data_IF_448939136847
#
_entry.id   IF_448939136847
#
_cell.length_a   1.000
_cell.length_b   1.000
_cell.length_c   1.000
_cell.angle_alpha   90.00
_cell.angle_beta   90.00
_cell.angle_gamma   90.00
#
_symmetry.space_group_name_H-M   'P 1'
#
loop_
_entity.id
_entity.type
_entity.pdbx_description
1 polymer ?
#
# COMPACT_ATOMS: atom_id res chain seq x y z
N UNK A 1 13.27 -5.06 4.38
CA UNK A 1 11.58 -5.12 4.19
C UNK A 1 11.25 -4.52 5.47
N UNK A 2 11.58 -5.14 6.59
CA UNK A 2 10.81 -4.65 7.65
C UNK A 2 10.86 -2.96 7.71
N UNK A 3 11.90 -2.42 7.77
CA UNK A 3 12.26 -1.10 8.42
C UNK A 3 11.32 -0.57 7.59
N UNK A 4 10.72 -0.25 5.79
CA UNK A 4 10.67 0.05 5.26
C UNK A 4 8.55 0.11 5.31
N UNK A 5 8.51 -1.27 6.23
CA UNK A 5 7.14 -1.86 6.20
C UNK A 5 6.52 -0.84 7.35
N UNK A 6 7.32 -1.04 8.54
CA UNK A 6 7.05 -0.68 9.75
C UNK A 6 7.29 0.29 10.42
N UNK A 7 7.78 1.30 9.02
CA UNK A 7 8.61 2.92 9.39
C UNK A 7 7.43 3.69 10.10
N UNK A 8 7.38 4.49 10.68
CA UNK A 8 6.60 5.75 11.31
C UNK A 8 6.96 7.24 11.32
N UNK A 9 7.75 6.83 10.21
CA UNK A 9 8.49 8.75 9.26
C UNK A 9 6.73 9.00 9.09
N UNK A 10 6.69 10.57 9.46
CA UNK A 10 5.73 11.48 8.94
C UNK A 10 5.43 11.73 7.78
N UNK A 11 4.27 12.74 7.86
CA UNK A 11 4.42 13.17 5.99
C UNK A 11 4.35 12.19 5.00
N UNK A 12 3.61 11.42 5.28
CA UNK A 12 3.70 10.16 4.30
C UNK A 12 2.02 10.04 4.31
N UNK A 13 1.73 9.85 2.72
CA UNK A 13 -0.12 9.86 2.33
C UNK A 13 0.19 8.35 1.53
N UNK A 14 -0.39 7.47 1.80
CA UNK A 14 -1.03 6.68 0.76
C UNK A 14 -2.43 7.08 -0.37
N UNK A 15 -2.26 7.21 -1.29
CA UNK A 15 -3.02 7.56 -2.13
C UNK A 15 -3.25 6.65 -3.44
N UNK A 16 -4.71 5.94 -4.08
CA UNK A 16 -5.08 5.52 -4.92
C UNK A 16 -5.69 6.61 -5.96
N UNK A 17 -5.19 6.04 -7.20
CA UNK A 17 -5.56 6.85 -8.33
C UNK A 17 -6.26 6.03 -9.29
N UNK A 18 -7.10 6.43 -10.11
CA UNK A 18 -7.15 6.22 -11.52
C UNK A 18 -6.51 5.94 -12.48
N UNK A 19 -6.33 4.71 -13.22
CA UNK A 19 -5.48 4.31 -14.10
C UNK A 19 -5.11 5.62 -15.12
N UNK A 20 -6.64 6.07 -15.59
CA UNK A 20 -7.16 6.75 -16.61
C UNK A 20 -6.17 8.81 -16.31
N UNK A 21 -6.29 8.49 -14.36
CA UNK A 21 -5.81 9.76 -14.04
C UNK A 21 -4.15 9.77 -14.15
N UNK A 22 -3.14 8.76 -14.19
CA UNK A 22 -1.98 8.60 -13.36
C UNK A 22 -1.07 9.66 -13.88
N UNK A 23 -1.31 9.69 -15.29
CA UNK A 23 -0.48 10.86 -15.73
C UNK A 23 -0.55 12.47 -15.25
N UNK A 24 -1.87 13.15 -15.26
CA UNK A 24 -2.11 14.33 -14.93
C UNK A 24 -2.14 14.22 -13.28
N UNK A 25 -1.93 12.82 -12.19
CA UNK A 25 -1.51 12.96 -10.73
C UNK A 25 -0.25 13.21 -10.80
N UNK A 26 1.12 12.20 -11.88
CA UNK A 26 2.29 12.41 -11.68
C UNK A 26 2.51 13.85 -12.15
N UNK A 27 1.84 14.79 -13.04
CA UNK A 27 2.15 15.94 -13.40
C UNK A 27 2.37 16.63 -12.23
N UNK A 28 0.79 16.98 -11.52
CA UNK A 28 0.66 17.43 -10.42
C UNK A 28 1.65 17.36 -9.07
N UNK A 29 1.82 16.42 -9.10
CA UNK A 29 3.08 15.89 -8.24
C UNK A 29 4.47 16.07 -8.20
N UNK A 30 4.77 16.74 -9.39
CA UNK A 30 6.56 17.47 -9.82
C UNK A 30 6.85 18.16 -8.54
N UNK A 31 8.21 18.14 -8.24
CA UNK A 31 8.99 18.34 -7.26
C UNK A 31 8.51 17.35 -5.90
N UNK A 32 7.76 16.66 -5.52
CA UNK A 32 7.27 16.09 -4.08
C UNK A 32 8.03 14.66 -4.23
N UNK A 33 8.46 14.32 -3.39
CA UNK A 33 8.99 12.73 -3.18
C UNK A 33 7.56 12.03 -3.28
N UNK A 34 7.39 10.94 -4.18
CA UNK A 34 6.65 9.72 -4.32
C UNK A 34 6.79 8.58 -5.58
N UNK A 35 6.13 7.48 -5.08
CA UNK A 35 6.23 6.87 -5.97
C UNK A 35 5.06 5.42 -6.35
N UNK A 36 5.22 4.95 -7.25
CA UNK A 36 4.05 4.00 -7.24
C UNK A 36 4.34 2.80 -6.51
N UNK A 37 3.52 2.31 -5.22
CA UNK A 37 3.97 1.36 -4.33
C UNK A 37 3.15 -0.10 -5.04
N UNK A 38 2.28 -0.41 -5.70
CA UNK A 38 1.46 -1.16 -6.05
C UNK A 38 0.26 -0.76 -7.51
N UNK A 39 -0.40 -1.60 -6.88
CA UNK A 39 -2.15 -1.62 -7.84
C UNK A 39 -3.52 -2.18 -7.06
N UNK A 40 -4.42 -1.51 -7.14
CA UNK A 40 -5.77 -2.52 -6.50
C UNK A 40 -6.15 -3.27 -7.12
N UNK A 41 -6.25 -4.37 -6.51
CA UNK A 41 -6.82 -5.30 -7.41
C UNK A 41 -8.44 -6.32 -7.00
N UNK A 42 -9.11 -6.51 -7.84
CA UNK A 42 -10.29 -7.56 -7.17
C UNK A 42 -9.37 -8.91 -6.23
N UNK A 43 -10.55 -9.42 -5.94
CA UNK A 43 -9.99 -10.81 -4.95
C UNK A 43 -9.69 -10.12 -3.51
N UNK A 44 -9.10 -11.41 -2.78
CA UNK A 44 -9.04 -11.35 -1.59
C UNK A 44 -7.38 -11.63 -0.90
N UNK A 45 -6.60 -11.76 -2.25
CA UNK A 45 -5.04 -11.84 -1.73
C UNK A 45 -4.51 -10.22 -1.81
N UNK A 46 -3.97 -10.00 -0.31
CA UNK A 46 -2.86 -9.10 -0.12
C UNK A 46 -1.84 -9.41 -0.15
N UNK A 47 -0.36 -8.74 -1.23
CA UNK A 47 0.82 -9.35 -1.51
C UNK A 47 1.54 -8.13 -1.66
N UNK A 48 2.63 -8.28 -1.09
CA UNK A 48 3.75 -7.74 -1.07
C UNK A 48 4.87 -8.24 -1.91
N UNK A 49 5.61 -7.41 -2.16
CA UNK A 49 6.98 -7.87 -3.09
C UNK A 49 8.37 -6.91 -2.44
N UNK A 50 9.20 -7.61 -1.88
CA UNK A 50 10.27 -6.96 -1.23
C UNK A 50 11.16 -6.07 -2.37
N UNK A 51 12.18 -5.51 -1.65
CA UNK A 51 13.23 -4.93 -2.28
C UNK A 51 14.30 -5.80 -3.52
N UNK A 52 14.43 -6.75 -3.42
CA UNK A 52 15.13 -8.43 -4.34
C UNK A 52 13.92 -8.74 -5.20
N UNK A 53 12.68 -8.23 -5.21
CA UNK A 53 11.94 -9.00 -6.13
C UNK A 53 11.22 -9.98 -5.79
N UNK A 54 11.34 -10.63 -4.23
CA UNK A 54 10.48 -11.90 -3.75
C UNK A 54 9.01 -11.28 -2.94
N UNK A 55 8.83 -12.29 -2.72
CA UNK A 55 7.72 -12.18 -2.13
C UNK A 55 7.26 -12.11 -0.70
N UNK A 56 6.92 -11.39 -0.15
CA UNK A 56 7.55 -11.12 1.52
C UNK A 56 6.10 -11.43 1.80
N UNK A 57 4.91 -10.79 1.49
CA UNK A 57 3.58 -11.19 2.71
C UNK A 57 2.61 -11.71 1.48
N UNK A 58 2.00 -12.30 1.82
CA UNK A 58 0.67 -13.23 1.13
C UNK A 58 -0.24 -13.23 2.07
N UNK A 59 -1.08 -13.11 2.02
CA UNK A 59 -2.47 -12.70 2.88
C UNK A 59 -4.22 -12.81 2.86
N UNK A 60 -5.12 -12.78 3.21
CA UNK A 60 -5.92 -12.74 2.96
C UNK A 60 -6.71 -11.85 3.80
N UNK A 61 -6.83 -10.32 3.05
CA UNK A 61 -6.88 -9.15 2.90
C UNK A 61 -8.11 -8.87 4.29
N UNK A 62 -9.24 -9.74 4.14
CA UNK A 62 -10.19 -9.54 4.89
C UNK A 62 -10.04 -10.23 6.32
N UNK A 63 -8.88 -11.37 6.73
CA UNK A 63 -8.61 -11.55 7.39
C UNK A 63 -7.79 -10.65 8.21
N UNK A 64 -6.66 -10.23 7.99
CA UNK A 64 -6.15 -8.82 7.83
C UNK A 64 -7.16 -7.93 8.74
N UNK A 65 -8.03 -7.09 8.03
CA UNK A 65 -8.77 -6.83 8.87
C UNK A 65 -9.69 -7.23 9.94
N UNK A 66 -10.01 -8.33 9.77
CA UNK A 66 -10.50 -8.84 11.01
C UNK A 66 -9.97 -8.85 12.08
N UNK A 67 -9.10 -9.22 12.42
CA UNK A 67 -7.71 -9.04 13.25
C UNK A 67 -7.44 -7.93 14.27
N UNK A 68 -7.59 -6.34 12.66
CA UNK A 68 -7.50 -5.86 13.38
C UNK A 68 -9.09 -4.76 13.96
N UNK A 69 -9.33 -5.57 13.07
CA UNK A 69 -11.50 -4.81 14.28
C UNK A 69 -11.42 -5.50 15.25
N UNK A 70 -11.42 -6.47 15.65
CA UNK A 70 -11.76 -7.25 16.62
C UNK A 70 -11.06 -6.65 18.24
N UNK A 71 -9.58 -6.43 18.27
CA UNK A 71 -10.05 -5.56 19.69
C UNK A 71 -10.00 -4.58 19.73
N UNK A 72 -10.97 -3.63 18.61
CA UNK A 72 -11.55 -2.34 18.90
C UNK A 72 -13.14 -2.74 18.65
N UNK A 73 -13.77 -4.31 18.83
CA UNK A 73 -15.14 -3.92 19.24
C UNK A 73 -15.17 -4.60 20.73
N UNK A 74 -16.15 -3.84 21.31
CA UNK A 74 -16.59 -3.71 22.62
C UNK A 74 -17.51 -4.43 23.02
#
# INVERSE_FOLDING_TARGET
DDYLLFSESQSRFVVTVRPEHRGAFEELMEGVPFSRIGVVREGRTFGVIGLEGRKVIEADIFRLKEVWQRPLRF
#
